data_IF_171401393614
#
_entry.id   IF_171401393614
#
_cell.length_a   1.000
_cell.length_b   1.000
_cell.length_c   1.000
_cell.angle_alpha   90.00
_cell.angle_beta   90.00
_cell.angle_gamma   90.00
#
_symmetry.space_group_name_H-M   'P 1'
#
loop_
_entity.id
_entity.type
_entity.pdbx_description
1 polymer ?
#
# COMPACT_ATOMS: atom_id res chain seq x y z
N UNK A 1 -2.10 0.54 -16.21
CA UNK A 1 -2.72 1.68 -17.06
C UNK A 1 -2.21 2.49 -16.26
N UNK A 2 -2.34 3.77 -16.02
CA UNK A 2 -2.35 5.11 -14.70
C UNK A 2 -3.29 5.05 -14.35
N UNK A 3 -4.81 5.16 -15.05
CA UNK A 3 -6.33 4.99 -13.77
C UNK A 3 -6.44 3.93 -13.51
N UNK A 4 -5.85 2.76 -14.04
CA UNK A 4 -6.18 1.26 -13.07
C UNK A 4 -5.84 1.60 -11.87
N UNK A 5 -3.97 1.67 -12.01
CA UNK A 5 -3.38 1.84 -10.83
C UNK A 5 -4.06 2.67 -9.41
N UNK A 6 -4.72 3.90 -10.24
CA UNK A 6 -5.44 4.74 -9.07
C UNK A 6 -6.57 4.09 -8.57
N UNK A 7 -7.45 3.65 -9.70
CA UNK A 7 -8.57 2.87 -8.60
C UNK A 7 -8.07 1.47 -7.55
N UNK A 8 -6.96 1.40 -7.92
CA UNK A 8 -6.57 -0.06 -6.88
C UNK A 8 -6.24 1.06 -5.38
N UNK A 9 -5.40 1.71 -5.79
CA UNK A 9 -4.88 3.17 -4.75
C UNK A 9 -6.64 3.56 -4.00
N UNK A 10 -7.20 3.95 -4.79
CA UNK A 10 -8.43 4.97 -4.26
C UNK A 10 -9.47 3.45 -3.17
N UNK A 11 -9.59 2.15 -3.81
CA UNK A 11 -9.92 1.34 -3.45
C UNK A 11 -9.08 0.75 -1.85
N UNK A 12 -7.88 1.06 -1.48
CA UNK A 12 -6.95 0.71 0.00
C UNK A 12 -7.96 2.34 0.72
N UNK A 13 -8.28 3.59 0.12
CA UNK A 13 -8.41 4.51 0.91
C UNK A 13 -10.31 4.33 1.69
N UNK A 14 -10.37 3.56 0.60
CA UNK A 14 -12.31 2.91 0.89
C UNK A 14 -12.34 2.08 2.13
N UNK A 15 -11.50 1.05 2.21
CA UNK A 15 -10.83 0.09 2.65
C UNK A 15 -10.26 0.47 4.07
N UNK A 16 -9.81 1.51 4.23
CA UNK A 16 -9.11 2.26 5.69
C UNK A 16 -10.44 2.98 6.29
N UNK A 17 -10.93 3.58 5.38
CA UNK A 17 -12.38 4.36 5.26
C UNK A 17 -12.93 3.58 6.55
N UNK A 18 -13.33 2.45 5.58
CA UNK A 18 -14.39 1.55 6.49
C UNK A 18 -13.84 1.18 7.59
N UNK A 19 -12.50 0.68 7.80
CA UNK A 19 -12.37 -0.17 8.63
C UNK A 19 -12.21 0.83 10.27
N UNK A 20 -11.41 2.34 9.86
CA UNK A 20 -11.57 3.05 10.80
C UNK A 20 -13.23 3.55 11.88
N UNK A 21 -14.18 3.41 10.81
CA UNK A 21 -15.58 4.34 11.51
C UNK A 21 -16.38 2.44 12.01
N UNK A 22 -16.03 1.13 11.64
CA UNK A 22 -17.02 0.04 11.35
C UNK A 22 -16.27 -1.37 12.56
N UNK A 23 -14.72 -0.92 11.97
CA UNK A 23 -13.84 -1.52 12.64
C UNK A 23 -14.27 -3.73 12.05
N UNK A 24 -14.11 -3.47 10.92
CA UNK A 24 -14.95 -4.56 9.59
C UNK A 24 -13.94 -5.39 8.39
N UNK A 25 -12.93 -4.79 8.90
CA UNK A 25 -11.63 -5.30 8.21
C UNK A 25 -10.82 -5.98 8.79
N UNK A 26 -10.88 -7.66 9.28
CA UNK A 26 -9.92 -8.74 9.82
C UNK A 26 -8.42 -8.48 9.23
N UNK A 27 -7.68 -8.63 9.86
CA UNK A 27 -6.06 -8.80 9.47
C UNK A 27 -5.18 -9.72 8.58
N UNK A 28 -6.33 -10.72 8.08
CA UNK A 28 -6.14 -11.56 7.18
C UNK A 28 -6.44 -10.85 5.55
N UNK A 29 -7.00 -9.90 5.97
CA UNK A 29 -7.82 -9.00 4.88
C UNK A 29 -6.55 -8.09 4.00
N UNK A 30 -5.91 -7.42 5.19
CA UNK A 30 -4.87 -6.41 5.03
C UNK A 30 -3.77 -7.40 4.66
N UNK A 31 -3.76 -8.46 4.60
CA UNK A 31 -2.03 -9.20 4.54
C UNK A 31 -2.93 -9.35 3.00
N UNK A 32 -4.02 -9.85 2.59
CA UNK A 32 -4.25 -10.30 1.09
C UNK A 32 -3.87 -9.10 -0.22
N UNK A 33 -4.76 -7.90 1.00
CA UNK A 33 -4.06 -6.56 -0.26
C UNK A 33 -2.67 -6.31 -0.11
N UNK A 34 -2.05 -6.59 0.66
CA UNK A 34 -0.44 -6.22 1.28
C UNK A 34 0.29 -6.88 0.22
N UNK A 35 -0.17 -8.01 0.31
CA UNK A 35 0.58 -9.37 -0.45
C UNK A 35 0.43 -9.16 -2.08
N UNK A 36 -1.14 -8.84 -2.28
CA UNK A 36 -1.28 -8.73 -3.78
C UNK A 36 -0.92 -7.05 -4.00
N UNK A 37 -1.12 -6.15 -4.03
CA UNK A 37 -0.54 -4.92 -4.28
C UNK A 37 0.28 -4.04 -4.00
N UNK A 38 1.13 -4.33 -3.05
CA UNK A 38 2.14 -3.36 -2.01
C UNK A 38 3.57 -4.63 -2.81
N UNK A 39 3.20 -5.74 -2.24
CA UNK A 39 4.41 -6.96 -1.96
C UNK A 39 4.78 -7.62 -2.97
N UNK A 40 3.77 -7.93 -3.90
CA UNK A 40 3.84 -8.55 -5.55
C UNK A 40 4.98 -7.74 -6.72
N UNK A 41 6.01 -8.42 -6.69
CA UNK A 41 7.06 -7.95 -7.54
C UNK A 41 6.44 -7.34 -8.90
N UNK A 42 5.48 -8.39 -9.53
CA UNK A 42 4.99 -8.03 -10.78
C UNK A 42 4.10 -6.57 -11.00
N UNK A 43 3.32 -6.76 -9.66
CA UNK A 43 2.59 -5.59 -9.23
C UNK A 43 3.27 -4.26 -8.78
N UNK A 44 4.25 -3.83 -8.25
CA UNK A 44 5.34 -3.45 -7.46
C UNK A 44 5.77 -2.81 -9.09
N UNK A 45 6.65 -3.78 -9.97
CA UNK A 45 7.06 -3.48 -11.10
C UNK A 45 6.06 -2.05 -11.90
N UNK A 46 4.86 -3.16 -12.48
CA UNK A 46 3.74 -2.50 -12.83
C UNK A 46 3.53 -0.72 -12.32
N UNK A 47 2.99 -1.08 -11.18
CA UNK A 47 2.69 0.29 -10.71
C UNK A 47 3.42 1.21 -10.66
N UNK A 48 4.96 1.10 -10.40
CA UNK A 48 6.14 1.67 -10.38
C UNK A 48 6.50 2.61 -12.32
N UNK A 49 6.19 1.71 -13.10
CA UNK A 49 5.36 2.38 -14.58
C UNK A 49 4.49 3.18 -14.46
N UNK A 50 3.24 2.56 -14.14
CA UNK A 50 2.39 3.00 -15.01
C UNK A 50 1.66 3.83 -13.79
N UNK A 51 1.71 4.79 -12.49
CA UNK A 51 1.55 4.88 -11.47
C UNK A 51 2.11 5.15 -10.42
N UNK A 52 3.79 5.55 -10.39
CA UNK A 52 4.01 5.34 -8.41
C UNK A 52 3.01 6.27 -7.55
N UNK A 53 2.59 7.08 -7.47
CA UNK A 53 1.87 7.76 -6.65
C UNK A 53 0.84 6.73 -6.20
N UNK A 54 0.07 5.70 -7.61
CA UNK A 54 -0.38 5.22 -6.61
C UNK A 54 0.26 4.21 -5.65
N UNK A 55 1.22 3.29 -5.89
CA UNK A 55 2.44 2.48 -5.28
C UNK A 55 2.34 2.92 -3.68
N UNK A 56 2.82 4.47 -3.94
CA UNK A 56 2.97 5.18 -2.66
C UNK A 56 2.18 5.51 -2.06
N UNK A 57 0.95 5.68 -2.13
CA UNK A 57 -0.22 5.46 -1.53
C UNK A 57 -0.50 4.75 -0.88
N UNK A 58 -0.93 3.41 -1.70
CA UNK A 58 -1.02 2.38 -1.33
C UNK A 58 -0.42 1.43 0.24
N UNK A 59 0.75 1.97 -0.04
CA UNK A 59 2.11 1.57 0.98
C UNK A 59 1.83 2.69 2.34
N UNK A 60 1.74 3.83 2.22
CA UNK A 60 1.14 5.18 3.38
C UNK A 60 0.44 3.89 3.98
N UNK A 61 -0.92 3.64 3.29
CA UNK A 61 -2.10 3.20 3.95
C UNK A 61 -1.73 1.84 4.49
N UNK A 62 -1.48 1.21 4.00
CA UNK A 62 -0.97 0.23 4.88
C UNK A 62 0.07 -0.43 6.30
N UNK A 63 0.79 0.97 5.86
CA UNK A 63 1.73 1.26 7.35
C UNK A 63 0.91 2.37 8.28
N UNK A 64 -0.18 3.21 7.88
CA UNK A 64 -1.11 3.56 8.72
C UNK A 64 -2.21 2.74 9.44
N UNK A 65 -2.71 2.08 8.80
CA UNK A 65 -3.28 0.95 9.36
C UNK A 65 -2.23 -0.11 10.79
N UNK A 66 -1.00 -0.37 10.11
CA UNK A 66 -0.26 -0.83 11.34
C UNK A 66 -0.46 0.05 12.52
N UNK A 67 0.32 1.27 12.06
CA UNK A 67 0.64 2.01 13.41
C UNK A 67 -0.70 2.53 13.29
N UNK A 68 -1.95 2.24 13.69
CA UNK A 68 -3.22 2.80 14.34
C UNK A 68 -3.70 1.54 15.04
N UNK A 69 -3.34 0.51 15.03
CA UNK A 69 -3.71 -1.07 15.50
C UNK A 69 -4.84 -1.38 14.95
N UNK A 70 -5.04 -1.15 13.34
CA UNK A 70 -6.04 -1.51 12.23
C UNK A 70 -5.64 -3.00 12.20
N UNK A 71 -4.64 -3.37 11.62
CA UNK A 71 -3.83 -4.82 11.02
C UNK A 71 -2.51 -4.65 12.24
N UNK A 72 -2.33 -6.08 12.49
CA UNK A 72 -1.26 -6.58 13.49
C UNK A 72 -0.76 -7.60 12.04
N UNK A 73 0.15 -6.76 11.63
CA UNK A 73 0.90 -7.13 10.40
C UNK A 73 2.34 -8.38 11.45
N UNK A 74 2.59 -9.27 10.56
CA UNK A 74 3.95 -9.73 11.46
C UNK A 74 5.39 -8.92 11.05
N UNK A 75 6.43 -9.21 11.55
CA UNK A 75 7.49 -8.07 11.96
C UNK A 75 8.01 -8.28 10.15
N UNK A 76 7.90 -9.46 9.56
CA UNK A 76 8.79 -9.98 8.51
C UNK A 76 7.96 -8.93 7.16
N UNK A 77 6.49 -8.62 7.11
CA UNK A 77 5.81 -8.13 6.32
C UNK A 77 5.91 -6.48 6.64
N UNK A 78 5.63 -6.29 7.91
CA UNK A 78 6.26 -4.74 8.22
C UNK A 78 7.37 -4.31 7.30
N UNK A 79 8.71 -5.03 7.90
CA UNK A 79 10.06 -4.66 7.17
C UNK A 79 9.68 -4.62 5.99
N UNK A 80 9.20 -5.46 5.25
CA UNK A 80 8.94 -5.24 3.64
C UNK A 80 8.14 -4.08 3.26
N UNK A 81 7.04 -3.61 3.75
CA UNK A 81 6.26 -2.11 3.99
C UNK A 81 7.14 -1.45 3.44
N UNK A 82 7.98 -1.05 4.97
CA UNK A 82 9.00 -0.25 5.22
C UNK A 82 10.00 0.16 4.01
N UNK A 83 10.45 -0.93 3.68
CA UNK A 83 11.52 -0.74 2.82
C UNK A 83 11.04 -0.30 1.38
N UNK A 84 9.93 -0.80 1.12
CA UNK A 84 8.96 -0.62 -0.10
C UNK A 84 8.95 0.65 -0.07
N UNK A 85 8.57 1.25 0.80
CA UNK A 85 8.06 2.93 0.79
C UNK A 85 9.14 3.77 0.92
N UNK A 86 9.90 3.45 1.39
CA UNK A 86 11.49 4.43 1.30
C UNK A 86 12.41 3.81 -0.13
N UNK A 87 12.10 2.80 -0.76
CA UNK A 87 12.24 2.84 -1.72
C UNK A 87 11.33 3.82 -3.29
N UNK A 88 9.83 3.69 -2.86
CA UNK A 88 9.32 4.34 -3.56
C UNK A 88 9.43 5.72 -3.28
N UNK A 89 9.43 6.63 -1.96
CA UNK A 89 9.91 8.00 -1.87
C UNK A 89 11.40 8.62 -2.37
N UNK A 90 12.14 7.44 -2.73
CA UNK A 90 13.45 8.18 -3.63
C UNK A 90 13.20 7.94 -4.73
N UNK A 91 12.36 6.91 -5.44
CA UNK A 91 12.00 7.39 -7.05
C UNK A 91 11.31 8.40 -7.23
N UNK A 92 10.04 8.45 -6.05
CA UNK A 92 9.54 9.89 -6.76
C UNK A 92 10.36 11.06 -6.28
N UNK A 93 10.99 11.43 -5.59
CA UNK A 93 12.09 12.39 -5.39
C UNK A 93 12.48 13.04 -6.64
N UNK A 94 13.35 11.30 -7.44
CA UNK A 94 13.80 11.55 -9.07
C UNK A 94 12.95 12.05 -10.01
N UNK A 95 11.68 11.98 -9.42
CA UNK A 95 10.27 12.24 -11.18
C UNK A 95 10.48 13.41 -10.47
N UNK A 96 10.32 13.89 -9.24
CA UNK A 96 9.90 15.55 -8.88
C UNK A 96 11.45 16.34 -9.27
N UNK A 97 12.65 16.11 -9.27
CA UNK A 97 13.48 16.55 -10.03
C UNK A 97 13.66 17.19 -11.27
#
# INVERSE_FOLDING_TARGET
GYKGAGDISHMMDVILGWDATAEVIDDWMYDRVAHKFALDPEMQKWMKEVNPYALQNILDKLLEAISRGMWNADEETEEKLRDAYLEMEGQIEEIME
#
